data_IF_530303204211
#
_entry.id   IF_530303204211
#
_cell.length_a   1.000
_cell.length_b   1.000
_cell.length_c   1.000
_cell.angle_alpha   90.00
_cell.angle_beta   90.00
_cell.angle_gamma   90.00
#
_symmetry.space_group_name_H-M   'P 1'
#
loop_
_entity.id
_entity.type
_entity.pdbx_description
1 polymer ?
#
# COMPACT_ATOMS: atom_id res chain seq x y z
N UNK A 1 15.25 33.93 28.63
CA UNK A 1 15.79 32.88 27.72
C UNK A 1 14.89 31.20 27.88
N UNK A 2 13.36 31.29 27.19
CA UNK A 2 12.22 31.08 28.07
C UNK A 2 12.85 29.09 27.60
N UNK A 3 12.43 28.47 27.97
CA UNK A 3 12.44 26.91 28.03
C UNK A 3 12.24 26.70 26.93
N UNK A 4 13.75 25.87 26.27
CA UNK A 4 13.88 25.24 25.14
C UNK A 4 13.03 23.37 25.27
N UNK A 5 12.27 23.51 24.12
CA UNK A 5 11.23 22.17 23.98
C UNK A 5 12.05 21.10 23.79
N UNK A 6 12.82 20.55 24.75
CA UNK A 6 13.85 19.40 24.80
C UNK A 6 12.99 17.89 24.61
N UNK A 7 13.31 17.11 23.14
CA UNK A 7 13.06 15.90 23.02
C UNK A 7 13.66 15.12 23.81
N UNK A 8 12.88 14.37 24.87
CA UNK A 8 13.27 13.54 26.09
C UNK A 8 13.12 12.01 25.25
N UNK A 9 12.89 11.96 24.35
CA UNK A 9 12.69 10.34 23.56
C UNK A 9 14.11 9.79 23.12
N UNK A 10 14.41 10.86 22.18
CA UNK A 10 15.68 11.21 21.48
C UNK A 10 16.80 10.80 22.60
N UNK A 11 16.84 11.18 23.54
CA UNK A 11 18.07 11.40 25.10
C UNK A 11 17.58 10.02 25.75
N UNK A 12 16.88 9.16 25.38
CA UNK A 12 16.63 7.96 26.22
C UNK A 12 17.48 6.60 25.08
N UNK A 13 17.77 5.28 25.76
CA UNK A 13 18.50 4.15 25.48
C UNK A 13 17.38 3.76 24.68
N UNK A 14 16.30 4.15 24.17
CA UNK A 14 15.20 3.49 23.75
C UNK A 14 15.35 3.19 22.14
N UNK A 15 15.54 2.09 21.62
CA UNK A 15 15.23 1.60 20.32
C UNK A 15 13.60 2.47 19.65
N UNK A 16 14.40 3.48 19.30
CA UNK A 16 13.14 4.22 18.26
C UNK A 16 13.33 3.12 16.99
N UNK A 17 11.87 3.04 16.62
CA UNK A 17 11.35 2.00 15.47
C UNK A 17 10.54 3.10 14.54
N UNK A 18 10.81 3.61 13.51
CA UNK A 18 9.90 4.73 12.62
C UNK A 18 9.16 3.83 11.60
N UNK A 19 7.78 3.60 11.45
CA UNK A 19 7.57 2.58 10.47
C UNK A 19 8.03 3.08 9.01
N UNK A 20 7.96 4.38 8.82
CA UNK A 20 8.09 5.06 7.83
C UNK A 20 9.23 4.42 6.67
N UNK A 21 10.61 4.02 8.11
CA UNK A 21 11.70 3.29 7.50
C UNK A 21 11.94 1.57 6.56
N UNK A 22 10.60 1.41 6.99
CA UNK A 22 10.10 0.29 6.22
C UNK A 22 8.58 -0.08 4.88
N UNK A 23 8.60 1.46 4.40
CA UNK A 23 7.90 1.27 3.63
C UNK A 23 8.83 0.42 2.22
N UNK A 24 8.05 -0.64 1.60
CA UNK A 24 8.76 -0.82 0.18
C UNK A 24 9.32 0.19 -0.72
N UNK A 25 10.13 0.02 -1.22
CA UNK A 25 10.99 0.87 -2.15
C UNK A 25 9.74 0.84 -3.47
N UNK A 26 9.37 1.63 -4.49
CA UNK A 26 8.79 1.13 -5.81
C UNK A 26 7.61 2.07 -5.88
N UNK A 27 6.87 1.84 -6.91
CA UNK A 27 6.09 2.48 -7.19
C UNK A 27 4.66 2.10 -7.10
N UNK A 28 3.90 2.72 -6.24
CA UNK A 28 2.43 1.86 -6.06
C UNK A 28 1.19 2.34 -7.08
N UNK A 29 0.91 1.14 -7.54
CA UNK A 29 0.26 0.91 -8.55
C UNK A 29 -1.58 0.47 -8.06
N UNK A 30 -1.59 1.39 -8.17
CA UNK A 30 -3.18 0.58 -7.62
C UNK A 30 -4.22 -0.28 -8.81
N UNK A 31 -4.74 -1.44 -7.96
CA UNK A 31 -5.41 -2.12 -8.28
C UNK A 31 -6.58 -2.25 -7.78
N UNK A 32 -8.02 -1.83 -8.33
CA UNK A 32 -9.16 -1.77 -8.15
C UNK A 32 -9.61 -3.19 -8.17
N UNK A 33 -10.33 -3.86 -6.98
CA UNK A 33 -11.12 -4.76 -7.25
C UNK A 33 -12.67 -4.54 -7.83
N UNK A 34 -12.93 -3.56 -7.99
CA UNK A 34 -14.30 -3.33 -8.44
C UNK A 34 -14.50 -3.21 -10.17
N UNK A 35 -13.10 -3.25 -10.29
CA UNK A 35 -13.19 -3.63 -12.35
C UNK A 35 -13.68 -5.02 -12.26
N UNK A 36 -13.28 -5.71 -11.41
CA UNK A 36 -13.81 -7.36 -11.52
C UNK A 36 -15.08 -7.58 -11.23
N UNK A 37 -15.73 -6.65 -10.68
CA UNK A 37 -17.16 -7.07 -10.02
C UNK A 37 -18.55 -6.66 -10.90
N UNK A 38 -19.07 -7.39 -11.12
CA UNK A 38 -20.35 -7.59 -11.87
C UNK A 38 -21.15 -6.19 -11.47
N UNK A 39 -21.81 -5.10 -11.98
CA UNK A 39 -22.25 -3.89 -11.44
C UNK A 39 -21.36 -3.35 -10.48
N UNK A 40 -19.92 -3.07 -10.39
CA UNK A 40 -19.19 -2.79 -9.03
C UNK A 40 -19.89 -3.41 -7.67
N UNK A 41 -20.77 -4.65 -7.97
CA UNK A 41 -21.22 -4.51 -6.32
C UNK A 41 -20.89 -6.79 -6.28
N UNK A 42 -20.72 -7.86 -6.80
CA UNK A 42 -21.03 -9.32 -6.76
C UNK A 42 -19.94 -9.42 -7.74
N UNK A 43 -19.16 -10.62 -6.93
CA UNK A 43 -18.09 -11.10 -7.78
C UNK A 43 -18.63 -12.77 -8.84
N UNK A 44 -18.29 -12.97 -9.74
CA UNK A 44 -19.06 -13.97 -10.50
C UNK A 44 -17.76 -14.22 -11.06
N UNK A 45 -17.40 -15.98 -11.05
CA UNK A 45 -16.14 -16.68 -11.00
C UNK A 45 -15.31 -16.69 -12.57
N UNK A 46 -16.75 -16.84 -13.51
CA UNK A 46 -16.29 -17.19 -14.79
C UNK A 46 -16.07 -16.21 -15.55
N UNK A 47 -16.52 -14.61 -15.08
CA UNK A 47 -16.64 -13.34 -16.12
C UNK A 47 -15.45 -13.02 -15.46
N UNK A 48 -15.23 -13.16 -14.21
CA UNK A 48 -13.65 -12.59 -13.42
C UNK A 48 -12.72 -13.17 -13.91
N UNK A 49 -12.36 -14.54 -14.02
CA UNK A 49 -11.54 -15.15 -14.70
C UNK A 49 -11.00 -14.98 -16.33
N UNK A 50 -12.36 -14.37 -16.81
CA UNK A 50 -11.73 -14.27 -18.16
C UNK A 50 -11.13 -12.67 -18.65
N UNK A 51 -11.50 -11.72 -17.26
CA UNK A 51 -11.22 -10.73 -17.24
C UNK A 51 -9.34 -10.46 -16.68
N UNK A 52 -9.27 -11.46 -15.44
CA UNK A 52 -8.07 -11.64 -15.50
C UNK A 52 -7.09 -11.86 -16.52
N UNK A 53 -7.65 -12.91 -17.47
CA UNK A 53 -6.21 -14.04 -18.47
C UNK A 53 -6.63 -12.54 -19.70
N UNK A 54 -7.68 -11.86 -19.62
CA UNK A 54 -7.52 -10.82 -20.60
C UNK A 54 -6.44 -9.19 -20.58
N UNK A 55 -6.72 -9.12 -19.09
CA UNK A 55 -5.68 -7.98 -18.33
C UNK A 55 -4.50 -8.14 -18.46
N UNK A 56 -3.75 -6.99 -19.02
CA UNK A 56 -2.06 -6.83 -19.29
C UNK A 56 -1.79 -6.54 -17.80
N UNK A 57 -0.87 -7.44 -17.56
CA UNK A 57 -0.13 -7.69 -15.88
C UNK A 57 0.95 -7.18 -15.89
N UNK A 58 1.66 -6.85 -17.35
CA UNK A 58 2.80 -6.28 -17.41
C UNK A 58 3.20 -4.94 -16.53
N UNK A 59 2.20 -4.83 -16.53
CA UNK A 59 2.05 -2.74 -15.81
C UNK A 59 2.41 -3.37 -14.10
N UNK A 60 2.17 -4.36 -13.69
CA UNK A 60 2.39 -4.62 -12.24
C UNK A 60 3.37 -5.43 -12.28
N UNK A 61 4.53 -5.56 -12.78
CA UNK A 61 5.65 -5.80 -13.13
C UNK A 61 6.98 -4.59 -12.90
N UNK A 62 7.52 -5.11 -11.76
CA UNK A 62 8.86 -4.78 -11.17
C UNK A 62 9.95 -4.89 -12.01
#
# INVERSE_FOLDING_TARGET
MENEIINRIEKSNLIQINLDDFYPSGERILLDITDFLVEGLVLREKPFRETVAQKDWSIYQD
#
